data_IF_109381034666
#
_entry.id   IF_109381034666
#
_cell.length_a   1.000
_cell.length_b   1.000
_cell.length_c   1.000
_cell.angle_alpha   90.00
_cell.angle_beta   90.00
_cell.angle_gamma   90.00
#
_symmetry.space_group_name_H-M   'P 1'
#
loop_
_entity.id
_entity.type
_entity.pdbx_description
1 polymer ?
#
# COMPACT_ATOMS: atom_id res chain seq x y z
N UNK A 1 -8.03 29.87 -13.90
CA UNK A 1 -9.32 29.52 -13.48
C UNK A 1 -9.22 28.70 -12.21
N UNK A 2 -9.59 29.03 -11.49
CA UNK A 2 -9.12 29.08 -10.25
C UNK A 2 -10.46 27.47 -9.70
N UNK A 3 -9.78 25.64 -9.82
CA UNK A 3 -10.24 24.83 -9.93
C UNK A 3 -10.09 24.63 -8.23
N UNK A 4 -11.26 24.85 -7.75
CA UNK A 4 -11.52 24.55 -6.13
C UNK A 4 -10.76 23.79 -5.70
N UNK A 5 -9.66 23.74 -4.93
CA UNK A 5 -9.15 22.76 -4.25
C UNK A 5 -10.05 21.59 -3.58
N UNK A 6 -9.91 20.47 -3.73
CA UNK A 6 -10.52 19.81 -3.35
C UNK A 6 -10.53 19.51 -1.60
N UNK A 7 -12.10 19.95 -1.03
CA UNK A 7 -11.95 20.07 -0.25
C UNK A 7 -11.41 19.81 1.06
N UNK A 8 -11.18 17.97 1.01
CA UNK A 8 -10.27 17.42 1.86
C UNK A 8 -8.75 17.53 2.27
N UNK A 9 -8.33 18.49 1.08
CA UNK A 9 -6.95 18.96 1.14
C UNK A 9 -6.78 20.17 2.10
N UNK A 10 -7.89 20.89 2.46
CA UNK A 10 -8.15 22.22 3.01
C UNK A 10 -8.11 21.44 4.44
N UNK A 11 -9.12 20.46 4.66
CA UNK A 11 -9.08 19.66 5.81
C UNK A 11 -7.85 18.82 6.61
N UNK A 12 -7.04 18.44 6.04
CA UNK A 12 -6.20 17.69 6.14
C UNK A 12 -4.88 17.98 6.73
N UNK A 13 -4.47 19.90 6.20
CA UNK A 13 -3.82 20.44 7.61
C UNK A 13 -4.30 20.87 8.81
N UNK A 14 -5.34 20.70 9.03
CA UNK A 14 -6.44 21.46 9.91
C UNK A 14 -7.01 20.92 10.71
N UNK A 15 -7.35 19.51 10.49
CA UNK A 15 -7.32 18.34 11.11
C UNK A 15 -6.24 17.78 11.94
N UNK A 16 -4.68 17.69 10.99
CA UNK A 16 -3.66 17.30 11.79
C UNK A 16 -3.50 18.02 13.05
N UNK A 17 -3.57 19.47 13.12
CA UNK A 17 -3.25 20.45 13.95
C UNK A 17 -4.02 20.50 15.49
N UNK A 18 -4.73 19.26 15.49
CA UNK A 18 -5.44 19.32 16.75
C UNK A 18 -6.37 18.66 17.41
N UNK A 19 -6.05 17.59 16.47
CA UNK A 19 -7.25 16.39 16.58
C UNK A 19 -6.78 15.20 16.90
N UNK A 20 -7.58 14.86 17.91
CA UNK A 20 -6.90 13.34 18.66
C UNK A 20 -7.29 12.20 17.42
N UNK A 21 -6.29 11.18 17.23
CA UNK A 21 -6.20 10.11 16.59
C UNK A 21 -7.64 9.43 16.04
N UNK A 22 -7.19 8.72 15.55
CA UNK A 22 -9.06 8.31 15.27
C UNK A 22 -10.14 9.20 14.82
N UNK A 23 -10.26 10.41 14.78
CA UNK A 23 -10.63 11.52 13.92
C UNK A 23 -11.42 11.33 12.91
N UNK A 24 -12.75 10.83 12.47
CA UNK A 24 -13.22 11.02 10.69
C UNK A 24 -13.15 12.21 10.52
N UNK A 25 -12.71 12.17 8.88
CA UNK A 25 -13.26 13.46 8.37
C UNK A 25 -14.22 13.34 7.52
N UNK A 26 -15.43 14.15 7.06
CA UNK A 26 -16.71 14.32 6.99
C UNK A 26 -17.04 15.00 5.56
N UNK A 27 -16.58 13.80 4.39
CA UNK A 27 -17.16 14.28 3.40
C UNK A 27 -18.41 13.30 3.19
N UNK A 28 -18.88 14.28 2.04
CA UNK A 28 -20.20 13.89 1.18
C UNK A 28 -19.81 12.84 0.23
N UNK A 29 -21.02 11.38 0.37
CA UNK A 29 -20.84 10.87 -0.82
C UNK A 29 -20.32 11.29 -2.70
N UNK A 30 -20.60 12.50 -2.73
CA UNK A 30 -20.56 13.25 -3.77
C UNK A 30 -18.72 13.58 -4.06
N UNK A 31 -18.50 14.06 -2.90
CA UNK A 31 -16.64 14.69 -3.25
C UNK A 31 -16.08 13.31 -2.88
N UNK A 32 -16.24 12.39 -2.62
CA UNK A 32 -15.61 11.23 -2.93
C UNK A 32 -15.57 10.54 -4.19
N UNK A 33 -16.92 10.24 -4.51
CA UNK A 33 -17.41 9.97 -5.79
C UNK A 33 -16.54 11.15 -6.88
N UNK A 34 -16.43 12.11 -6.98
CA UNK A 34 -15.82 13.08 -7.36
C UNK A 34 -14.09 12.88 -7.74
N UNK A 35 -13.53 12.84 -6.41
CA UNK A 35 -12.17 11.95 -6.45
C UNK A 35 -11.91 10.97 -7.08
N UNK A 36 -12.71 10.16 -6.84
CA UNK A 36 -12.52 9.01 -7.91
C UNK A 36 -12.87 8.96 -9.13
N UNK A 37 -13.80 9.57 -9.55
CA UNK A 37 -13.70 10.10 -11.13
C UNK A 37 -13.01 10.94 -11.67
N UNK A 38 -12.22 11.77 -11.24
CA UNK A 38 -11.32 12.68 -11.24
C UNK A 38 -10.46 11.88 -11.43
N UNK A 39 -9.15 11.20 -10.92
CA UNK A 39 -8.25 10.75 -10.73
C UNK A 39 -8.40 9.36 -11.17
N UNK A 40 -9.66 8.69 -11.75
CA UNK A 40 -9.18 7.76 -12.75
C UNK A 40 -9.34 7.92 -13.89
N UNK A 41 -9.60 9.58 -14.66
CA UNK A 41 -9.24 10.21 -15.65
C UNK A 41 -7.93 10.24 -15.89
N UNK A 42 -7.26 10.75 -14.41
CA UNK A 42 -5.50 11.06 -14.64
C UNK A 42 -5.12 10.03 -14.76
N UNK A 43 -5.24 8.88 -14.02
CA UNK A 43 -4.78 7.15 -14.33
C UNK A 43 -5.23 7.19 -15.74
N UNK A 44 -5.97 6.84 -16.44
CA UNK A 44 -6.18 6.57 -17.85
C UNK A 44 -5.13 7.46 -18.60
N UNK A 45 -5.03 8.59 -18.21
CA UNK A 45 -4.03 9.07 -19.37
C UNK A 45 -2.64 9.18 -19.47
N UNK A 46 -2.33 8.81 -18.52
CA UNK A 46 -1.03 8.41 -17.62
C UNK A 46 -0.19 6.67 -17.83
N UNK A 47 0.78 6.68 -18.43
CA UNK A 47 1.13 5.05 -18.97
C UNK A 47 1.23 4.34 -17.64
N UNK A 48 0.68 3.19 -17.86
CA UNK A 48 0.63 2.29 -16.85
C UNK A 48 1.76 1.63 -16.65
N UNK A 49 3.01 1.71 -16.96
CA UNK A 49 4.13 1.75 -16.59
C UNK A 49 4.67 2.81 -16.12
N UNK A 50 4.79 3.87 -14.82
CA UNK A 50 5.23 5.23 -14.96
C UNK A 50 6.90 5.51 -15.24
N UNK A 51 7.04 6.49 -15.79
CA UNK A 51 8.74 6.66 -16.18
C UNK A 51 8.77 8.17 -14.97
N UNK A 52 9.53 8.18 -14.14
CA UNK A 52 9.71 9.18 -13.09
C UNK A 52 11.01 9.78 -12.76
N UNK A 53 11.33 10.57 -12.56
CA UNK A 53 12.70 11.11 -12.41
C UNK A 53 12.65 11.64 -10.63
N UNK A 54 13.74 11.44 -10.05
CA UNK A 54 14.33 11.88 -8.87
C UNK A 54 14.51 13.51 -8.71
N UNK A 55 14.17 14.40 -8.24
CA UNK A 55 13.54 13.57 -6.14
C UNK A 55 12.76 13.36 -5.94
N UNK A 56 12.43 12.23 -5.93
CA UNK A 56 11.25 11.28 -5.51
C UNK A 56 11.44 10.26 -3.78
N UNK A 57 9.72 10.46 -3.26
CA UNK A 57 9.82 9.65 -1.84
C UNK A 57 9.35 8.21 -2.11
N UNK A 58 9.29 7.40 -1.98
CA UNK A 58 8.72 6.03 -2.33
C UNK A 58 8.35 5.70 -1.10
N UNK A 59 7.21 5.14 -0.61
CA UNK A 59 6.70 4.59 0.52
C UNK A 59 5.82 2.91 0.09
N UNK A 60 5.77 2.80 1.28
CA UNK A 60 4.89 1.46 0.96
C UNK A 60 3.18 1.34 1.27
N UNK A 61 2.86 -0.04 1.98
CA UNK A 61 1.87 -0.25 2.46
C UNK A 61 1.12 0.68 3.57
N UNK A 62 0.44 1.61 3.32
CA UNK A 62 -0.47 2.51 4.62
C UNK A 62 -1.40 1.73 5.30
N UNK A 63 -2.75 0.40 4.35
CA UNK A 63 -3.54 -0.19 5.41
C UNK A 63 -4.44 0.77 6.25
N UNK A 64 -4.80 2.06 5.75
CA UNK A 64 -5.79 2.74 6.26
C UNK A 64 -5.53 3.59 7.91
N UNK A 65 -4.35 3.13 7.79
CA UNK A 65 -3.44 3.47 8.93
C UNK A 65 -3.63 5.78 8.62
N UNK A 66 -4.68 6.41 8.49
CA UNK A 66 -4.58 7.99 8.03
C UNK A 66 -3.39 8.70 8.79
N UNK A 67 -3.63 8.43 10.51
CA UNK A 67 -2.73 9.37 11.06
C UNK A 67 -1.18 8.93 10.76
N UNK A 68 -0.79 8.36 10.37
CA UNK A 68 0.49 7.98 10.35
C UNK A 68 0.70 7.72 8.77
N UNK A 69 0.64 8.17 7.82
CA UNK A 69 0.62 8.50 6.24
C UNK A 69 0.10 10.41 6.90
N UNK A 70 -0.34 11.02 8.17
CA UNK A 70 -0.40 12.30 7.68
C UNK A 70 0.95 12.65 8.37
N UNK A 71 1.65 11.63 10.36
CA UNK A 71 3.37 11.51 10.34
C UNK A 71 4.44 11.30 9.19
N UNK A 72 4.03 10.75 8.02
CA UNK A 72 4.67 10.49 6.87
C UNK A 72 4.73 11.43 6.01
N UNK A 73 4.24 12.64 5.91
CA UNK A 73 3.95 14.29 5.09
C UNK A 73 4.61 14.74 5.82
N UNK A 74 4.43 15.06 7.50
CA UNK A 74 4.50 15.92 7.82
C UNK A 74 6.52 15.62 8.14
N UNK A 75 6.96 14.17 8.22
CA UNK A 75 8.36 14.23 8.23
C UNK A 75 8.95 14.07 6.89
N UNK A 76 8.32 13.79 5.54
CA UNK A 76 8.86 13.99 4.48
C UNK A 76 8.44 15.01 3.46
N UNK A 77 7.65 16.08 4.19
CA UNK A 77 7.22 17.32 3.42
C UNK A 77 5.77 17.15 2.57
N UNK A 78 5.02 18.04 2.76
CA UNK A 78 3.85 18.00 2.41
C UNK A 78 3.50 18.05 1.17
N UNK A 79 3.14 17.49 0.07
CA UNK A 79 2.83 17.89 -1.38
C UNK A 79 2.20 19.23 -1.69
N UNK A 80 3.05 20.16 -2.51
CA UNK A 80 3.81 19.38 -3.21
C UNK A 80 5.40 19.70 -3.14
N UNK A 81 5.67 20.25 -1.82
CA UNK A 81 7.35 20.26 -1.37
C UNK A 81 8.44 18.74 -1.76
N UNK A 82 7.94 17.78 -1.44
CA UNK A 82 8.11 16.76 -2.08
C UNK A 82 7.43 15.77 -3.24
N UNK A 83 8.18 15.25 -4.28
CA UNK A 83 7.38 14.38 -4.89
C UNK A 83 7.66 12.86 -4.24
N UNK A 84 6.42 12.71 -4.87
CA UNK A 84 6.32 11.18 -4.13
C UNK A 84 5.40 10.26 -5.10
N UNK A 85 5.95 8.82 -4.78
CA UNK A 85 5.61 7.33 -5.49
C UNK A 85 4.78 6.94 -4.01
N UNK A 86 3.81 5.87 -4.25
CA UNK A 86 3.21 5.08 -3.16
C UNK A 86 3.43 3.92 -4.14
N UNK A 87 3.39 2.29 -3.59
CA UNK A 87 3.95 0.88 -3.78
C UNK A 87 2.85 0.90 -3.61
N UNK A 88 1.31 0.78 -3.16
CA UNK A 88 0.25 0.41 -3.60
C UNK A 88 -0.29 -0.16 -1.62
N UNK A 89 -1.32 -0.84 -1.34
CA UNK A 89 -1.93 -1.24 -0.38
C UNK A 89 -2.30 0.04 0.81
N UNK A 90 -3.26 0.80 -0.06
CA UNK A 90 -3.90 2.31 0.80
C UNK A 90 -5.05 1.53 1.27
N UNK A 91 -5.97 0.41 1.45
CA UNK A 91 -7.43 0.27 2.18
C UNK A 91 -7.05 -0.88 3.12
N UNK A 92 -8.02 -0.94 3.48
CA UNK A 92 -7.73 -2.43 4.08
C UNK A 92 -7.29 -2.66 5.48
N UNK A 93 -7.51 -3.46 6.48
CA UNK A 93 -6.77 -3.89 8.14
C UNK A 93 -6.70 -2.99 9.07
N UNK A 94 -6.78 -1.47 8.44
CA UNK A 94 -7.15 -0.19 9.12
C UNK A 94 -8.01 0.34 9.44
N UNK A 95 -8.51 1.24 10.42
CA UNK A 95 -9.47 1.71 10.29
C UNK A 95 -10.11 3.03 9.85
N UNK A 96 -9.51 3.70 8.42
CA UNK A 96 -9.32 4.94 8.43
C UNK A 96 -9.06 4.76 6.96
N UNK A 97 -9.28 3.93 6.33
CA UNK A 97 -9.15 3.24 5.07
C UNK A 97 -9.92 4.53 3.69
N UNK A 98 -11.27 5.26 4.44
CA UNK A 98 -11.47 6.02 3.46
C UNK A 98 -10.76 7.40 3.49
N UNK A 99 -10.33 7.24 4.49
CA UNK A 99 -9.68 9.10 4.96
C UNK A 99 -8.40 8.73 4.07
N UNK A 100 -7.80 7.92 4.32
CA UNK A 100 -6.11 7.59 3.52
C UNK A 100 -6.53 7.25 2.22
N UNK A 101 -7.21 7.17 1.22
CA UNK A 101 -7.34 6.66 0.05
C UNK A 101 -7.82 8.68 -0.54
N UNK A 102 -9.10 8.88 0.20
CA UNK A 102 -9.61 10.08 -0.23
C UNK A 102 -8.60 11.41 -0.22
N UNK A 103 -7.59 11.43 0.52
CA UNK A 103 -6.60 12.02 0.14
C UNK A 103 -5.05 11.75 -0.56
N UNK A 104 -5.34 10.29 -0.65
CA UNK A 104 -4.17 10.00 -1.65
C UNK A 104 -4.24 10.34 -3.02
N UNK A 105 -6.03 10.28 -3.32
CA UNK A 105 -6.66 10.72 -4.53
C UNK A 105 -6.69 12.20 -4.52
N UNK A 106 -6.63 13.29 -4.03
CA UNK A 106 -7.30 14.45 -3.55
C UNK A 106 -5.79 15.25 -3.99
N UNK A 107 -4.54 14.47 -3.42
CA UNK A 107 -3.17 14.99 -4.12
C UNK A 107 -2.85 14.67 -4.94
N UNK A 108 -3.43 13.31 -6.22
CA UNK A 108 -3.37 13.29 -7.15
C UNK A 108 -4.19 14.11 -8.20
N UNK A 109 -5.35 14.63 -7.73
CA UNK A 109 -5.69 15.23 -8.64
C UNK A 109 -5.16 16.96 -8.52
N UNK A 110 -4.48 17.00 -7.28
CA UNK A 110 -4.12 18.62 -7.54
C UNK A 110 -2.38 18.77 -7.83
N UNK A 111 -1.94 17.15 -7.93
CA UNK A 111 -0.36 17.38 -8.30
C UNK A 111 0.25 16.38 -9.08
N UNK A 112 -0.80 16.40 -10.14
CA UNK A 112 -0.73 15.21 -11.00
C UNK A 112 0.80 14.18 -11.76
N UNK A 113 1.57 15.22 -12.13
CA UNK A 113 3.40 14.96 -12.15
C UNK A 113 3.93 14.93 -11.11
N UNK A 114 3.79 15.08 -9.67
CA UNK A 114 4.51 15.51 -8.53
C UNK A 114 4.20 14.09 -7.90
N UNK A 115 2.93 13.59 -7.84
CA UNK A 115 2.13 12.37 -6.94
C UNK A 115 1.69 11.56 -7.65
N UNK A 116 2.13 10.17 -7.40
CA UNK A 116 2.25 9.05 -7.99
C UNK A 116 1.65 7.75 -7.00
N UNK A 117 0.51 7.10 -7.62
CA UNK A 117 -0.01 5.90 -7.18
C UNK A 117 0.23 4.52 -7.43
N UNK A 118 0.86 3.42 -7.60
CA UNK A 118 0.90 2.21 -7.63
C UNK A 118 -0.64 1.66 -7.20
N UNK A 119 -1.24 0.36 -8.19
CA UNK A 119 -1.88 -0.35 -7.07
C UNK A 119 -0.72 -1.83 -6.41
N UNK A 120 -1.73 -1.68 -5.40
CA UNK A 120 -1.11 -2.48 -4.78
C UNK A 120 -2.06 -4.22 -4.67
N UNK A 121 -2.10 -5.17 -3.81
CA UNK A 121 -3.25 -6.37 -4.26
C UNK A 121 -4.44 -6.07 -3.08
N UNK A 122 -4.79 -5.50 -2.66
CA UNK A 122 -5.76 -4.67 -1.69
C UNK A 122 -6.29 -4.02 -2.29
N UNK A 123 -5.81 -3.44 -3.57
CA UNK A 123 -6.75 -2.56 -4.90
C UNK A 123 -7.79 -3.12 -5.68
N UNK A 124 -8.16 -4.44 -5.28
CA UNK A 124 -8.78 -5.21 -6.37
C UNK A 124 -10.23 -5.73 -5.34
N UNK A 125 -11.27 -6.05 -5.98
CA UNK A 125 -12.16 -6.16 -5.64
C UNK A 125 -12.43 -6.87 -4.90
N UNK A 126 -11.97 -8.47 -4.83
CA UNK A 126 -11.97 -9.52 -4.35
C UNK A 126 -11.42 -9.80 -3.04
N UNK A 127 -10.35 -8.93 -2.36
CA UNK A 127 -9.64 -8.98 -1.14
C UNK A 127 -10.03 -7.64 -0.52
N UNK A 128 -10.44 -6.57 -1.18
CA UNK A 128 -10.98 -6.06 -0.08
C UNK A 128 -12.83 -5.69 -0.07
N UNK A 129 -12.94 -6.43 -0.29
CA UNK A 129 -14.62 -6.97 -0.45
C UNK A 129 -14.45 -7.81 1.45
N UNK A 130 -12.74 -8.44 1.65
CA UNK A 130 -13.06 -9.51 2.36
C UNK A 130 -12.19 -8.75 3.55
N UNK A 131 -11.54 -7.87 3.93
CA UNK A 131 -10.25 -7.42 4.29
C UNK A 131 -10.63 -5.99 5.10
N UNK A 132 -11.52 -5.46 4.58
CA UNK A 132 -12.65 -4.42 5.67
C UNK A 132 -12.77 -2.92 4.86
N UNK A 133 -12.54 -2.98 3.72
CA UNK A 133 -12.48 -1.40 3.06
C UNK A 133 -14.11 -1.36 2.59
N UNK A 134 -14.71 -2.51 2.13
CA UNK A 134 -16.26 -2.57 1.87
C UNK A 134 -17.07 -2.32 2.78
N UNK A 135 -16.79 -3.31 3.88
CA UNK A 135 -17.46 -2.88 5.21
C UNK A 135 -17.87 -1.39 5.75
N UNK A 136 -16.28 -1.05 5.40
CA UNK A 136 -15.88 0.18 5.72
C UNK A 136 -17.07 1.60 5.39
N UNK A 137 -17.42 1.21 3.90
CA UNK A 137 -17.85 2.15 2.45
C UNK A 137 -18.97 2.02 2.94
N UNK A 138 -19.57 0.46 3.05
CA UNK A 138 -20.96 0.45 3.87
C UNK A 138 -21.83 0.78 4.78
N UNK A 139 -20.81 0.83 6.02
CA UNK A 139 -21.13 1.54 7.54
C UNK A 139 -20.92 2.97 7.20
N UNK A 140 -20.19 3.27 6.60
CA UNK A 140 -20.42 5.04 6.64
C UNK A 140 -21.21 5.86 5.03
N UNK A 141 -21.24 4.83 4.19
CA UNK A 141 -22.04 5.27 2.98
C UNK A 141 -22.50 4.23 2.63
N UNK A 142 -22.45 3.59 1.43
CA UNK A 142 -22.94 2.44 0.74
C UNK A 142 -22.04 1.48 -0.10
N UNK A 143 -22.88 0.93 -0.61
CA UNK A 143 -22.19 -0.52 -1.29
C UNK A 143 -22.28 0.32 -2.71
N UNK A 144 -22.55 1.16 -3.60
CA UNK A 144 -22.30 2.20 -4.51
C UNK A 144 -20.95 2.51 -4.73
N UNK A 145 -21.02 3.21 -3.63
CA UNK A 145 -19.28 4.21 -3.15
C UNK A 145 -18.30 2.88 -3.20
N UNK A 146 -18.49 1.91 -2.79
CA UNK A 146 -17.32 1.05 -2.83
C UNK A 146 -16.93 0.69 -4.46
N UNK A 147 -18.02 0.26 -5.02
CA UNK A 147 -18.13 0.14 -6.81
C UNK A 147 -17.42 0.90 -7.51
N UNK A 148 -17.68 2.32 -6.85
CA UNK A 148 -16.70 3.51 -7.75
C UNK A 148 -15.65 3.64 -6.83
N UNK A 149 -14.93 3.03 -6.19
CA UNK A 149 -13.67 2.74 -6.12
C UNK A 149 -13.16 1.54 -6.41
N UNK A 150 -13.98 0.67 -6.52
CA UNK A 150 -13.03 -0.29 -7.49
C UNK A 150 -12.85 0.15 -8.96
N UNK A 151 -13.83 0.98 -9.58
CA UNK A 151 -13.44 1.73 -10.84
C UNK A 151 -12.29 2.51 -11.32
N UNK A 152 -12.31 3.12 -10.17
CA UNK A 152 -10.95 3.65 -10.32
C UNK A 152 -9.53 3.10 -9.78
N UNK A 153 -9.90 1.90 -8.71
CA UNK A 153 -8.90 0.88 -8.47
C UNK A 153 -8.29 0.20 -9.49
N UNK A 154 -9.40 -0.20 -10.39
CA UNK A 154 -8.95 -0.89 -12.19
C UNK A 154 -8.12 -0.41 -12.65
N UNK A 155 -8.14 1.25 -12.58
CA UNK A 155 -6.99 2.29 -13.51
C UNK A 155 -6.05 2.62 -13.45
N UNK A 156 -5.47 2.01 -11.85
CA UNK A 156 -4.46 2.45 -11.40
C UNK A 156 -3.03 1.83 -12.57
N UNK A 157 -1.78 2.63 -12.10
CA UNK A 157 -0.52 2.16 -12.60
C UNK A 157 -0.26 0.73 -12.09
N UNK A 158 0.66 0.22 -12.80
CA UNK A 158 1.15 -1.22 -11.95
C UNK A 158 2.51 -1.20 -11.55
N UNK A 159 3.06 -0.13 -12.25
CA UNK A 159 5.13 -0.40 -11.76
C UNK A 159 5.55 1.24 -12.40
N UNK A 160 6.36 1.86 -11.90
CA UNK A 160 7.19 1.97 -12.43
C UNK A 160 9.13 2.34 -12.42
N UNK A 161 9.06 2.68 -13.21
CA UNK A 161 10.94 2.97 -13.57
C UNK A 161 11.55 4.42 -13.21
N UNK A 162 12.39 4.41 -12.03
CA UNK A 162 13.13 5.95 -11.33
C UNK A 162 14.02 6.08 -11.95
N UNK A 163 14.18 7.53 -12.63
CA UNK A 163 15.75 7.14 -13.16
C UNK A 163 16.55 6.38 -14.32
N UNK A 164 15.90 5.76 -15.14
CA UNK A 164 15.81 4.69 -15.93
C UNK A 164 16.88 2.86 -15.05
N UNK A 165 16.38 3.50 -13.69
CA UNK A 165 17.01 2.50 -12.51
C UNK A 165 16.25 1.51 -11.58
N UNK A 166 15.75 1.95 -11.31
CA UNK A 166 14.85 1.16 -9.98
C UNK A 166 13.57 1.14 -10.98
N UNK A 167 13.30 -0.08 -10.54
CA UNK A 167 11.73 -0.99 -11.04
C UNK A 167 11.04 -1.25 -9.96
N UNK A 168 10.08 -0.08 -9.82
CA UNK A 168 9.01 -0.43 -8.59
C UNK A 168 7.53 -0.49 -8.80
N UNK A 169 7.23 -1.96 -7.88
CA UNK A 169 5.99 -2.54 -8.53
C UNK A 169 5.61 -2.33 -6.76
N UNK A 170 4.13 -3.60 -6.61
CA UNK A 170 3.69 -3.53 -4.92
C UNK A 170 4.29 -4.84 -4.78
N UNK A 171 4.08 -5.83 -5.15
CA UNK A 171 4.71 -7.56 -5.27
C UNK A 171 6.01 -7.51 -5.50
N UNK A 172 6.19 -7.79 -6.66
CA UNK A 172 7.51 -8.20 -7.13
C UNK A 172 7.54 -8.81 -8.75
N UNK A 173 8.39 -9.92 -8.60
CA UNK A 173 9.22 -10.44 -10.51
C UNK A 173 7.59 -11.44 -11.00
N UNK A 174 7.88 -11.70 -11.87
CA UNK A 174 6.90 -12.61 -12.63
C UNK A 174 7.93 -14.03 -13.68
N UNK A 175 7.15 -14.85 -13.58
CA UNK A 175 8.26 -15.92 -14.70
C UNK A 175 7.84 -15.07 -15.84
N UNK A 176 6.87 -14.85 -15.93
CA UNK A 176 6.17 -14.44 -17.01
C UNK A 176 6.63 -12.86 -17.95
N UNK A 177 7.66 -12.17 -17.03
CA UNK A 177 8.01 -10.67 -17.10
C UNK A 177 9.63 -11.07 -18.15
N UNK A 178 8.96 -11.00 -19.04
CA UNK A 178 10.45 -11.19 -20.19
C UNK A 178 10.40 -9.73 -20.70
N UNK A 179 9.25 -8.84 -21.02
CA UNK A 179 9.67 -7.01 -21.53
C UNK A 179 8.80 -6.67 -20.60
N UNK A 180 9.62 -5.57 -20.75
CA UNK A 180 8.48 -3.83 -20.03
C UNK A 180 6.99 -3.73 -20.66
N UNK A 181 7.54 -3.83 -22.10
CA UNK A 181 5.77 -4.04 -23.08
C UNK A 181 5.72 -4.78 -22.61
N UNK A 182 5.19 -5.97 -22.24
CA UNK A 182 4.11 -6.84 -21.79
C UNK A 182 3.32 -6.03 -20.59
N UNK A 183 4.40 -5.64 -19.43
CA UNK A 183 3.29 -4.52 -18.21
C UNK A 183 2.49 -3.11 -19.54
N UNK A 184 3.41 -2.31 -20.42
CA UNK A 184 2.65 -1.34 -20.96
C UNK A 184 1.25 -1.97 -22.13
N UNK A 185 1.40 -3.02 -22.56
CA UNK A 185 0.10 -3.27 -23.16
C UNK A 185 -0.80 -4.01 -22.34
N UNK A 186 -0.73 -3.99 -20.88
CA UNK A 186 -1.86 -4.25 -20.17
C UNK A 186 -2.94 -3.15 -20.43
N UNK A 187 -4.02 -3.53 -20.80
CA UNK A 187 -4.91 -2.52 -20.87
C UNK A 187 -6.22 -2.39 -19.39
N UNK A 188 -6.28 -0.95 -19.15
CA UNK A 188 -7.17 -0.31 -17.83
C UNK A 188 -8.52 0.32 -18.37
N UNK A 189 -9.58 -0.01 -18.07
CA UNK A 189 -9.53 -0.64 -16.34
C UNK A 189 -9.51 -2.00 -16.90
N UNK A 190 -8.77 -3.26 -15.76
CA UNK A 190 -8.88 -4.12 -15.81
C UNK A 190 -8.79 -4.75 -14.07
N UNK A 191 -9.38 -5.47 -13.91
CA UNK A 191 -9.39 -6.83 -12.78
C UNK A 191 -8.26 -7.23 -12.14
N UNK A 192 -7.80 -7.53 -11.15
CA UNK A 192 -6.32 -8.65 -10.88
C UNK A 192 -7.04 -10.17 -11.28
N UNK A 193 -6.16 -10.75 -12.36
CA UNK A 193 -6.37 -12.06 -12.54
C UNK A 193 -6.36 -12.92 -10.91
N UNK A 194 -6.14 -14.13 -11.01
CA UNK A 194 -5.85 -15.11 -9.76
C UNK A 194 -4.30 -15.72 -10.14
N UNK A 195 -4.01 -15.60 -11.69
CA UNK A 195 -2.47 -15.99 -12.19
C UNK A 195 -1.74 -15.13 -13.46
N UNK A 196 -0.35 -15.20 -13.30
CA UNK A 196 0.11 -14.58 -14.43
C UNK A 196 0.35 -13.30 -13.98
N UNK A 197 1.42 -12.59 -15.07
CA UNK A 197 2.05 -11.52 -15.27
C UNK A 197 1.41 -10.21 -14.27
N UNK A 198 0.34 -10.07 -14.21
CA UNK A 198 -0.54 -8.62 -13.13
C UNK A 198 -0.85 -9.09 -11.51
N UNK A 199 -1.04 -10.66 -11.99
CA UNK A 199 -1.50 -11.50 -10.26
C UNK A 199 -0.14 -10.76 -9.68
N UNK A 200 1.32 -11.90 -10.28
CA UNK A 200 2.77 -11.96 -9.76
C UNK A 200 2.80 -10.71 -9.23
N UNK A 201 2.89 -8.88 -10.21
CA UNK A 201 3.53 -7.94 -9.85
C UNK A 201 2.93 -7.37 -8.95
N UNK A 202 1.58 -7.78 -8.43
CA UNK A 202 1.01 -7.76 -7.15
C UNK A 202 1.24 -8.70 -5.76
N UNK A 203 1.64 -10.19 -6.19
CA UNK A 203 1.48 -10.76 -5.27
C UNK A 203 3.00 -11.73 -5.16
N UNK A 204 3.65 -11.60 -5.92
CA UNK A 204 5.08 -12.19 -5.74
C UNK A 204 5.72 -11.29 -4.47
N UNK A 205 6.38 -12.71 -3.95
CA UNK A 205 7.47 -12.08 -2.60
C UNK A 205 9.04 -13.16 -2.87
N UNK A 206 10.32 -12.14 -2.95
CA UNK A 206 11.50 -12.20 -2.12
C UNK A 206 11.59 -13.58 -1.56
N UNK A 207 12.34 -14.68 -1.52
CA UNK A 207 12.62 -16.10 -0.85
C UNK A 207 14.15 -16.04 -0.74
N UNK A 208 14.93 -15.95 0.40
CA UNK A 208 16.32 -16.17 0.39
C UNK A 208 16.78 -17.37 0.18
N UNK A 209 16.08 -18.37 0.48
CA UNK A 209 16.27 -19.71 0.71
C UNK A 209 15.31 -20.76 -0.95
N UNK A 210 15.14 -20.00 -1.39
CA UNK A 210 14.38 -20.39 -3.28
C UNK A 210 15.60 -20.31 -4.24
N UNK A 211 15.85 -20.96 -4.86
CA UNK A 211 17.01 -20.89 -6.00
C UNK A 211 15.83 -21.05 -7.46
N UNK A 212 16.02 -19.94 -8.10
CA UNK A 212 14.90 -19.60 -8.76
C UNK A 212 13.68 -19.08 -8.93
N UNK A 213 12.67 -20.14 -9.32
CA UNK A 213 11.14 -19.54 -8.33
C UNK A 213 10.56 -20.67 -7.36
N UNK A 214 9.62 -20.12 -6.65
CA UNK A 214 9.27 -21.41 -5.57
C UNK A 214 7.68 -21.45 -5.30
N UNK A 215 7.15 -22.36 -4.63
CA UNK A 215 5.62 -21.97 -4.01
C UNK A 215 5.84 -20.72 -2.92
N UNK A 216 4.69 -20.33 -3.11
CA UNK A 216 4.15 -18.83 -2.37
C UNK A 216 3.34 -19.45 -0.81
N UNK A 217 3.97 -19.10 0.02
CA UNK A 217 2.92 -19.40 1.72
C UNK A 217 1.60 -18.84 1.41
N UNK A 218 1.55 -17.66 0.40
CA UNK A 218 0.16 -16.97 0.46
C UNK A 218 -0.80 -17.80 -0.32
N UNK A 219 -0.60 -18.66 -1.01
CA UNK A 219 -1.31 -19.26 -2.17
C UNK A 219 -1.55 -19.14 -3.34
N UNK A 220 -1.27 -17.86 -3.49
CA UNK A 220 -1.14 -17.54 -4.82
C UNK A 220 0.09 -16.61 -5.08
N UNK A 221 0.51 -16.86 -6.62
CA UNK A 221 1.91 -16.20 -7.11
C UNK A 221 2.65 -17.04 -7.08
N UNK A 222 3.93 -16.39 -6.44
CA UNK A 222 5.13 -17.27 -6.86
C UNK A 222 6.23 -16.21 -5.68
N UNK A 223 7.40 -17.14 -4.95
CA UNK A 223 8.53 -16.94 -4.58
C UNK A 223 9.39 -16.66 -5.52
N UNK A 224 10.60 -15.71 -5.59
CA UNK A 224 11.46 -15.68 -6.42
C UNK A 224 12.67 -15.36 -5.86
N UNK A 225 13.90 -16.50 -5.99
CA UNK A 225 15.19 -16.09 -5.96
C UNK A 225 15.96 -15.23 -6.12
N UNK A 226 17.28 -14.94 -5.23
CA UNK A 226 18.36 -13.72 -5.51
C UNK A 226 18.67 -13.82 -6.77
N UNK A 227 19.19 -15.25 -7.48
CA UNK A 227 19.46 -15.15 -8.46
C UNK A 227 18.78 -14.74 -10.13
N UNK A 228 17.12 -14.60 -9.49
CA UNK A 228 15.83 -14.50 -10.20
C UNK A 228 16.20 -12.85 -10.53
N UNK A 229 16.03 -12.19 -9.48
CA UNK A 229 16.71 -10.84 -9.41
C UNK A 229 17.99 -10.13 -10.44
N UNK A 230 19.15 -10.76 -9.65
CA UNK A 230 20.31 -10.49 -10.73
C UNK A 230 19.98 -10.67 -12.45
N UNK A 231 19.55 -11.65 -12.79
CA UNK A 231 19.18 -11.64 -14.01
C UNK A 231 17.89 -10.79 -14.69
N UNK A 232 17.24 -10.40 -13.57
CA UNK A 232 15.94 -9.54 -14.22
C UNK A 232 16.91 -7.75 -14.32
N UNK A 233 17.76 -7.60 -13.29
CA UNK A 233 18.51 -6.19 -13.01
C UNK A 233 19.43 -6.10 -14.29
N UNK A 234 20.62 -7.13 -14.59
CA UNK A 234 21.29 -7.37 -15.53
C UNK A 234 20.38 -7.00 -17.21
N UNK A 235 19.63 -7.60 -17.38
CA UNK A 235 18.56 -7.71 -18.58
C UNK A 235 17.84 -6.79 -18.86
N UNK A 236 17.76 -5.73 -17.90
CA UNK A 236 17.14 -4.39 -18.14
C UNK A 236 17.93 -3.57 -17.73
N UNK A 237 18.92 -3.51 -17.25
CA UNK A 237 19.94 -2.35 -17.39
C UNK A 237 19.66 -1.59 -16.12
N UNK A 238 19.18 -2.28 -14.84
CA UNK A 238 18.26 -1.57 -13.39
C UNK A 238 19.06 -1.69 -12.60
N UNK A 239 19.64 -1.09 -11.37
CA UNK A 239 20.37 -1.25 -10.48
C UNK A 239 19.13 -1.58 -8.92
N UNK A 240 18.25 -1.51 -9.22
CA UNK A 240 17.13 -2.00 -7.99
C UNK A 240 15.84 -2.27 -8.04
N UNK A 241 14.86 -3.40 -7.39
CA UNK A 241 13.94 -3.43 -7.88
C UNK A 241 13.78 -3.00 -5.95
N UNK A 242 12.58 -2.19 -6.35
CA UNK A 242 12.06 -1.35 -5.05
C UNK A 242 10.34 -1.61 -5.10
N UNK A 243 9.95 -3.10 -3.46
CA UNK A 243 9.22 -3.02 -3.25
C UNK A 243 8.28 -2.88 -2.53
N UNK A 244 7.26 -3.30 -2.07
CA UNK A 244 5.96 -3.28 -0.73
C UNK A 244 5.81 -4.67 -0.13
N UNK A 245 4.53 -4.79 0.26
CA UNK A 245 3.73 -6.30 0.47
C UNK A 245 4.33 -6.93 1.71
N UNK A 246 5.51 -7.25 1.94
CA UNK A 246 6.25 -7.65 3.44
C UNK A 246 6.43 -7.09 4.18
N UNK A 247 5.90 -6.88 5.78
CA UNK A 247 6.02 -6.49 6.78
C UNK A 247 7.53 -6.77 6.95
N UNK A 248 8.91 -5.86 6.94
CA UNK A 248 10.07 -6.42 6.96
C UNK A 248 10.25 -7.14 8.22
N UNK A 249 11.71 -7.98 8.58
CA UNK A 249 12.03 -8.28 10.12
C UNK A 249 12.46 -7.31 10.99
N UNK A 250 11.76 -6.83 12.22
CA UNK A 250 12.12 -5.76 12.30
C UNK A 250 11.52 -4.11 12.10
N UNK A 251 11.22 -4.34 10.75
CA UNK A 251 10.49 -3.04 10.32
C UNK A 251 9.27 -2.16 10.88
N UNK A 252 9.02 -1.09 10.41
CA UNK A 252 8.21 -0.84 10.96
C UNK A 252 6.66 -0.46 9.46
N UNK A 253 5.44 -0.53 9.54
CA UNK A 253 4.73 -0.31 8.41
C UNK A 253 4.84 0.88 7.79
N UNK A 254 4.83 0.93 6.34
CA UNK A 254 5.04 2.01 5.81
C UNK A 254 6.12 1.87 4.98
N UNK A 255 7.45 1.09 5.47
CA UNK A 255 8.47 1.04 4.45
C UNK A 255 8.53 0.21 3.24
N UNK A 256 9.08 0.61 1.95
CA UNK A 256 9.31 -0.16 1.06
C UNK A 256 10.26 -0.98 1.11
N UNK A 257 10.84 -1.71 0.89
CA UNK A 257 11.72 -2.85 0.72
C UNK A 257 12.58 -3.02 -1.05
N UNK A 258 14.09 -2.37 -0.70
CA UNK A 258 14.96 -2.46 -1.84
C UNK A 258 15.56 -3.71 -2.02
N UNK A 259 15.24 -4.40 -3.23
CA UNK A 259 16.35 -5.84 -3.42
C UNK A 259 17.77 -5.58 -4.33
N UNK A 260 18.27 -5.70 -3.85
CA UNK A 260 19.94 -5.67 -4.65
C UNK A 260 20.65 -7.30 -4.30
N UNK A 261 20.95 -7.71 -5.41
CA UNK A 261 22.01 -8.74 -5.50
C UNK A 261 22.47 -9.38 -4.16
N UNK A 262 21.06 -9.96 -4.01
CA UNK A 262 20.66 -11.23 -3.03
C UNK A 262 20.74 -10.33 -1.48
N UNK A 263 20.86 -9.35 -0.79
CA UNK A 263 20.08 -8.52 0.33
C UNK A 263 19.10 -8.04 -0.06
N UNK A 264 18.17 -8.36 1.13
CA UNK A 264 17.39 -7.52 1.36
C UNK A 264 18.03 -6.32 1.75
N UNK A 265 17.42 -5.23 1.22
CA UNK A 265 18.44 -3.85 1.93
C UNK A 265 17.16 -2.99 2.63
N UNK A 266 17.46 -2.53 4.14
CA UNK A 266 16.50 -2.06 4.58
C UNK A 266 16.60 -0.51 4.29
N UNK A 267 15.85 0.31 4.01
CA UNK A 267 15.56 1.31 3.04
C UNK A 267 16.55 2.36 3.50
N UNK A 268 17.55 2.62 4.51
CA UNK A 268 18.19 3.68 5.09
C UNK A 268 19.54 3.95 4.33
N UNK A 269 19.68 2.88 3.91
CA UNK A 269 21.06 2.77 3.56
C UNK A 269 21.25 2.72 1.56
N UNK A 270 20.27 2.71 1.54
CA UNK A 270 20.65 2.91 -0.29
C UNK A 270 20.32 4.08 -1.17
N UNK A 271 20.43 4.69 -1.48
CA UNK A 271 20.83 5.67 -2.72
C UNK A 271 21.59 6.44 -2.91
N UNK A 272 22.69 6.25 -4.03
CA UNK A 272 23.62 6.68 -4.16
C UNK A 272 23.12 7.96 -4.96
N UNK A 273 21.54 7.73 -5.86
CA UNK A 273 21.06 8.88 -6.65
C UNK A 273 20.03 9.28 -5.65
N UNK A 274 19.51 10.93 -5.77
CA UNK A 274 18.65 11.27 -5.05
C UNK A 274 17.24 11.36 -4.85
N UNK A 275 16.73 10.08 -5.18
CA UNK A 275 15.71 8.92 -4.39
C UNK A 275 15.35 9.11 -2.86
N UNK A 276 14.57 9.44 -2.42
CA UNK A 276 15.08 9.15 -0.33
C UNK A 276 13.49 8.65 -0.07
N UNK A 277 13.52 7.38 -0.09
CA UNK A 277 12.99 6.12 1.20
C UNK A 277 12.35 7.15 2.27
N UNK A 278 10.92 7.46 2.21
CA UNK A 278 10.56 7.98 3.07
C UNK A 278 10.21 7.32 4.31
N UNK A 279 10.86 7.65 5.80
CA UNK A 279 10.60 6.81 6.66
C UNK A 279 8.99 6.61 7.19
N UNK A 280 8.91 5.54 7.53
CA UNK A 280 7.83 5.11 8.57
C UNK A 280 8.22 5.58 9.93
N UNK A 281 6.72 5.70 10.86
CA UNK A 281 6.69 5.96 12.26
C UNK A 281 5.91 4.59 12.30
N UNK A 282 6.30 3.55 13.55
CA UNK A 282 6.79 3.41 14.87
C UNK A 282 7.20 1.98 15.31
N UNK A 283 7.57 2.24 16.29
CA UNK A 283 7.95 0.67 17.32
C UNK A 283 6.39 -0.22 17.86
N UNK A 284 6.73 -1.27 17.77
CA UNK A 284 5.45 -1.95 18.72
C UNK A 284 5.90 -3.21 19.03
N UNK A 285 5.51 -2.88 20.63
CA UNK A 285 5.49 -3.76 21.67
C UNK A 285 3.97 -4.78 21.46
N UNK A 286 4.02 -6.29 20.48
CA UNK A 286 2.98 -6.63 20.46
C UNK A 286 2.97 -7.53 21.89
N UNK A 287 1.93 -7.44 22.37
CA UNK A 287 1.29 -8.18 23.57
C UNK A 287 0.46 -9.30 22.92
N UNK A 288 0.70 -10.38 22.71
CA UNK A 288 -0.56 -11.01 22.45
C UNK A 288 -1.91 -11.10 22.62
N UNK A 289 -2.99 -11.18 21.97
CA UNK A 289 -4.58 -11.07 22.84
C UNK A 289 -4.37 -12.07 24.53
N UNK A 290 -4.80 -11.60 25.35
CA UNK A 290 -4.96 -12.13 26.41
C UNK A 290 -6.33 -13.76 26.09
N UNK A 291 -6.45 -14.64 26.37
CA UNK A 291 -6.80 -15.63 25.90
C UNK A 291 -8.51 -15.96 27.10
N UNK A 292 -9.14 -16.00 26.07
CA UNK A 292 -10.92 -15.75 26.57
C UNK A 292 -11.03 -15.93 27.79
N UNK A 293 -11.47 -15.29 28.85
CA UNK A 293 -12.21 -15.42 30.24
C UNK A 293 -12.78 -16.49 30.43
N UNK A 294 -12.28 -17.44 31.47
CA UNK A 294 -12.93 -18.84 31.85
C UNK A 294 -14.24 -18.35 32.29
N UNK A 295 -15.52 -18.69 32.61
CA UNK A 295 -16.36 -18.04 33.15
C UNK A 295 -16.39 -18.44 34.50
N UNK A 296 -16.44 -17.89 34.97
CA UNK A 296 -17.03 -17.62 36.50
C UNK A 296 -18.47 -18.25 36.50
N UNK A 297 -18.14 -19.66 37.11
CA UNK A 297 -19.16 -19.84 38.11
C UNK A 297 -18.95 -19.60 39.55
N UNK A 298 -20.28 -19.10 40.00
CA UNK A 298 -20.68 -18.05 41.32
C UNK A 298 -19.98 -18.82 42.26
N UNK A 299 -19.64 -17.93 43.17
CA UNK A 299 -19.87 -17.82 44.34
C UNK A 299 -20.91 -18.18 45.26
N UNK A 300 -20.91 -18.82 46.44
CA UNK A 300 -20.57 -18.58 47.98
C UNK A 300 -20.56 -19.92 48.95
N UNK A 301 -20.32 -19.24 50.08
CA UNK A 301 -19.12 -19.67 50.79
C UNK A 301 -19.60 -20.67 51.98
N UNK A 302 -18.40 -21.33 52.66
CA UNK A 302 -18.75 -21.50 54.78
C UNK A 302 -18.52 -22.92 55.35
N UNK A 303 -17.94 -23.23 55.90
CA UNK A 303 -18.26 -24.00 56.85
C UNK A 303 -17.43 -25.72 57.19
N UNK A 304 -16.49 -25.26 57.84
CA UNK A 304 -15.92 -26.29 58.57
C UNK A 304 -15.83 -27.85 58.66
N UNK A 305 -15.03 -28.15 59.14
CA UNK A 305 -14.55 -29.97 59.97
C UNK A 305 -14.18 -30.69 58.80
N UNK A 306 -13.05 -31.74 59.15
CA UNK A 306 -12.42 -32.51 60.06
C UNK A 306 -12.61 -33.61 60.12
N UNK A 307 -11.12 -34.43 60.09
CA UNK A 307 -11.09 -35.84 60.36
C UNK A 307 -11.60 -36.51 59.37
N UNK A 308 -11.01 -37.69 59.01
CA UNK A 308 -9.64 -38.69 58.98
C UNK A 308 -10.45 -39.99 58.67
N UNK A 309 -9.01 -41.12 58.35
CA UNK A 309 -8.96 -42.01 58.26
C UNK A 309 -9.05 -41.74 56.08
#
# INVERSE_FOLDING_TARGET
>A
GDDPCPPILGQARTLFQGSRPGKNVQLTENEIRGLCLKSREIFLSQPILLELEAPLKICGDIHGQYYDLLRLFEYGGFPPESNYLFLGDYVDRGKQSLETICLLLAYKIKYPENFFLLRGNHECASINRIYGFYDECKRRYNIKLWKTFTDCFNCLPIAAIVDEKIFCCHGGLSPDLQSMEQIRRIMRPTDVPDQGLLCDLLWSDPDKDVQGWGENDRGVSFTFGAEVVAKFLHKHDLDLICRAHQVPLGGQFGFPVGIRYGAEVSTPSICPSRAVFALGAARWDISPPSSPARAASGRRPGRTCGAGI
#
